data_IF_021448863432
#
_entry.id   IF_021448863432
#
_cell.length_a   1.000
_cell.length_b   1.000
_cell.length_c   1.000
_cell.angle_alpha   90.00
_cell.angle_beta   90.00
_cell.angle_gamma   90.00
#
_symmetry.space_group_name_H-M   'P 1'
#
loop_
_entity.id
_entity.type
_entity.pdbx_description
1 polymer ?
#
# COMPACT_ATOMS: atom_id res chain seq x y z
N UNK A 1 2.27 12.47 -16.59
CA UNK A 1 3.46 12.79 -15.51
C UNK A 1 4.67 12.37 -14.59
N UNK A 2 4.67 10.80 -15.61
CA UNK A 2 5.66 10.36 -15.04
C UNK A 2 6.51 9.81 -15.77
N UNK A 3 6.65 10.53 -17.03
CA UNK A 3 7.48 10.43 -18.05
C UNK A 3 8.93 10.01 -18.07
N UNK A 4 9.60 9.15 -18.04
CA UNK A 4 11.06 8.66 -17.82
C UNK A 4 11.61 8.10 -17.01
N UNK A 5 10.17 8.06 -15.96
CA UNK A 5 10.77 7.84 -14.21
C UNK A 5 9.91 6.15 -13.47
N UNK A 6 8.90 5.81 -15.13
CA UNK A 6 8.02 4.30 -14.51
C UNK A 6 8.83 3.47 -15.63
N UNK A 7 8.96 2.21 -14.58
CA UNK A 7 9.16 1.01 -15.45
C UNK A 7 8.33 0.12 -15.33
N UNK A 8 7.22 -0.29 -16.14
CA UNK A 8 6.48 -1.35 -16.43
C UNK A 8 6.62 -2.61 -17.16
N UNK A 9 8.24 -3.08 -17.23
CA UNK A 9 8.63 -3.97 -17.39
C UNK A 9 7.61 -5.47 -16.83
N UNK A 10 7.62 -5.64 -15.36
CA UNK A 10 7.07 -6.38 -14.59
C UNK A 10 5.62 -6.44 -14.51
N UNK A 11 4.80 -5.62 -15.03
CA UNK A 11 3.81 -4.97 -15.12
C UNK A 11 2.52 -5.87 -16.73
N UNK A 12 2.78 -7.22 -16.46
CA UNK A 12 1.63 -7.60 -17.71
C UNK A 12 0.29 -7.22 -17.89
N UNK A 13 -0.33 -7.15 -16.76
CA UNK A 13 -2.12 -6.45 -16.75
C UNK A 13 -2.20 -5.09 -16.32
N UNK A 14 -1.43 -4.46 -17.09
CA UNK A 14 -2.28 -2.89 -17.59
C UNK A 14 -3.13 -2.52 -18.13
N UNK A 15 -4.33 -2.88 -17.12
CA UNK A 15 -5.84 -2.94 -17.67
C UNK A 15 -6.45 -1.51 -17.88
N UNK A 16 -6.82 -1.18 -19.00
CA UNK A 16 -7.45 -0.14 -19.09
C UNK A 16 -8.60 0.49 -18.31
N UNK A 17 -8.95 -0.59 -17.33
CA UNK A 17 -10.06 0.08 -16.59
C UNK A 17 -9.91 0.06 -15.02
N UNK A 18 -8.83 -0.50 -14.96
CA UNK A 18 -8.03 -0.08 -13.18
C UNK A 18 -7.13 1.15 -13.68
N UNK A 19 -8.31 2.49 -12.72
CA UNK A 19 -7.39 3.57 -12.48
C UNK A 19 -6.68 3.47 -11.06
N UNK A 20 -7.09 2.56 -10.35
CA UNK A 20 -6.05 2.38 -9.06
C UNK A 20 -4.93 2.47 -8.92
N UNK A 21 -4.06 2.10 -10.21
CA UNK A 21 -2.56 1.75 -10.23
C UNK A 21 -2.31 3.51 -10.26
N UNK A 22 -3.02 3.91 -11.48
CA UNK A 22 -2.08 5.37 -11.38
C UNK A 22 -2.61 6.25 -10.61
N UNK A 23 -4.04 6.47 -9.78
CA UNK A 23 -4.02 7.35 -8.45
C UNK A 23 -3.27 6.81 -7.54
N UNK A 24 -2.48 5.39 -7.25
CA UNK A 24 -1.76 5.71 -6.23
C UNK A 24 -0.51 6.08 -6.66
N UNK A 25 -0.07 5.62 -7.69
CA UNK A 25 1.47 5.78 -8.48
C UNK A 25 1.14 7.84 -8.22
N UNK A 26 0.55 8.25 -8.77
CA UNK A 26 0.41 9.65 -8.88
C UNK A 26 0.33 10.31 -7.63
N UNK A 27 0.11 9.71 -6.54
CA UNK A 27 0.13 10.14 -5.22
C UNK A 27 1.64 10.08 -4.91
N UNK A 28 2.21 8.97 -5.04
CA UNK A 28 3.80 8.60 -4.64
C UNK A 28 4.62 9.45 -5.92
N UNK A 29 4.44 9.52 -7.15
CA UNK A 29 5.51 10.31 -7.71
C UNK A 29 5.17 11.29 -8.73
N UNK A 30 3.79 11.65 -8.80
CA UNK A 30 3.35 12.48 -9.32
C UNK A 30 4.05 14.06 -9.67
N UNK A 31 4.32 14.56 -10.92
CA UNK A 31 5.42 15.73 -10.84
C UNK A 31 4.27 16.92 -11.00
N UNK A 32 3.41 16.78 -10.87
CA UNK A 32 2.51 17.78 -11.10
C UNK A 32 2.24 19.00 -12.42
N UNK A 33 2.95 18.12 -13.20
CA UNK A 33 2.64 19.08 -14.77
C UNK A 33 1.71 19.69 -15.44
N UNK A 34 0.54 19.05 -15.47
CA UNK A 34 -0.45 19.35 -15.17
C UNK A 34 -1.43 20.25 -14.72
N UNK A 35 -1.07 20.27 -13.25
CA UNK A 35 -1.72 20.56 -12.09
C UNK A 35 -0.69 20.58 -10.90
N UNK A 36 0.02 21.38 -10.14
CA UNK A 36 0.82 21.53 -9.09
C UNK A 36 0.09 21.07 -8.27
N UNK A 37 -0.97 20.78 -8.10
CA UNK A 37 -1.79 20.42 -6.69
C UNK A 37 -1.65 18.58 -6.58
N UNK A 38 -1.43 17.98 -7.82
CA UNK A 38 -1.76 16.60 -8.01
C UNK A 38 -0.24 16.08 -7.96
N UNK A 39 0.97 17.01 -6.85
CA UNK A 39 2.19 17.12 -6.96
C UNK A 39 2.61 15.78 -6.02
N UNK A 40 3.13 14.59 -6.31
CA UNK A 40 3.18 13.36 -5.09
C UNK A 40 4.50 13.86 -4.36
N UNK A 41 4.52 13.11 -3.38
CA UNK A 41 5.22 13.14 -2.35
C UNK A 41 6.49 12.68 -2.98
N UNK A 42 6.60 11.78 -3.44
CA UNK A 42 8.20 11.51 -3.64
C UNK A 42 8.46 11.85 -5.68
N UNK A 43 8.13 12.67 -5.87
CA UNK A 43 7.89 13.59 -7.45
C UNK A 43 9.39 13.56 -8.14
N UNK A 44 10.40 12.84 -7.24
CA UNK A 44 11.71 12.70 -7.82
C UNK A 44 11.84 11.45 -8.26
N UNK A 45 11.45 10.73 -7.25
CA UNK A 45 11.66 9.16 -7.32
C UNK A 45 11.40 7.82 -8.94
N UNK A 46 11.99 7.11 -8.97
CA UNK A 46 12.01 5.89 -9.79
C UNK A 46 10.85 4.98 -9.84
N UNK A 47 9.92 4.69 -10.18
CA UNK A 47 8.71 3.62 -9.87
C UNK A 47 8.83 2.49 -10.80
N UNK A 48 9.39 1.16 -10.33
CA UNK A 48 9.05 -0.15 -10.54
C UNK A 48 7.48 -0.23 -10.47
N UNK A 49 6.85 -1.04 -11.20
CA UNK A 49 5.73 -1.14 -11.22
C UNK A 49 5.08 -3.56 -11.42
N UNK A 50 4.93 -4.07 -10.65
CA UNK A 50 4.76 -4.76 -10.68
C UNK A 50 3.40 -5.47 -10.31
N UNK A 51 2.62 -6.85 -10.93
CA UNK A 51 1.46 -6.99 -10.88
C UNK A 51 1.15 -7.56 -9.09
N UNK A 52 0.09 -7.56 -9.09
CA UNK A 52 -0.31 -8.09 -7.67
C UNK A 52 -0.62 -9.61 -8.07
N UNK A 53 0.62 -10.40 -8.42
CA UNK A 53 0.32 -11.47 -8.39
C UNK A 53 0.72 -12.73 -7.00
N UNK A 54 0.57 -14.05 -7.05
CA UNK A 54 1.09 -14.57 -6.52
C UNK A 54 2.75 -14.60 -5.47
N UNK A 55 3.69 -14.13 -6.61
CA UNK A 55 4.90 -13.85 -6.56
C UNK A 55 5.50 -12.58 -6.40
N UNK A 56 4.64 -11.83 -6.44
CA UNK A 56 5.02 -10.21 -6.34
C UNK A 56 6.23 -9.83 -5.43
N UNK A 57 6.40 -10.51 -3.94
CA UNK A 57 7.02 -10.65 -3.19
C UNK A 57 8.35 -10.96 -3.68
N UNK A 58 8.39 -11.84 -4.78
CA UNK A 58 10.02 -12.73 -4.88
C UNK A 58 10.34 -11.56 -6.28
N UNK A 59 9.58 -11.21 -7.00
CA UNK A 59 9.53 -9.80 -7.73
C UNK A 59 10.03 -8.79 -7.08
N UNK A 60 9.42 -8.62 -6.20
CA UNK A 60 10.07 -7.06 -5.06
C UNK A 60 11.86 -7.24 -4.66
N UNK A 61 11.93 -8.84 -4.38
CA UNK A 61 13.34 -9.02 -4.05
C UNK A 61 14.16 -9.08 -5.50
N UNK A 62 13.99 -9.49 -6.38
CA UNK A 62 14.63 -9.21 -7.95
C UNK A 62 14.84 -7.67 -8.32
N UNK A 63 13.96 -6.64 -7.68
CA UNK A 63 14.09 -5.28 -8.27
C UNK A 63 15.03 -4.92 -7.16
N UNK A 64 14.68 -5.36 -5.71
CA UNK A 64 15.80 -5.10 -4.72
C UNK A 64 17.32 -4.95 -5.03
N UNK A 65 17.54 -6.56 -5.22
CA UNK A 65 19.00 -6.56 -5.59
C UNK A 65 19.58 -6.31 -7.64
N UNK A 66 18.86 -6.08 -7.98
CA UNK A 66 18.73 -5.70 -9.50
C UNK A 66 18.82 -4.38 -9.66
N UNK A 67 17.88 -3.41 -9.25
CA UNK A 67 17.92 -2.21 -9.24
C UNK A 67 17.79 -1.23 -8.43
N UNK A 68 18.10 -1.56 -7.06
CA UNK A 68 18.57 -1.27 -5.40
C UNK A 68 17.37 -0.55 -4.99
N UNK A 69 16.11 -1.33 -5.65
CA UNK A 69 14.45 -0.67 -5.22
C UNK A 69 14.43 -1.04 -3.46
N UNK A 70 14.25 0.25 -2.70
CA UNK A 70 14.62 -0.12 -1.32
C UNK A 70 13.59 0.03 -0.54
N UNK A 71 11.86 0.60 -1.12
CA UNK A 71 10.70 1.28 -0.81
C UNK A 71 9.87 0.00 -1.51
N UNK A 72 9.13 -0.48 -1.04
CA UNK A 72 7.75 -1.15 -1.97
C UNK A 72 6.34 -0.17 -1.14
N UNK A 73 5.60 0.08 -2.40
CA UNK A 73 4.21 0.49 -1.52
C UNK A 73 2.70 -0.21 -2.25
N UNK A 74 2.24 -0.93 -1.03
CA UNK A 74 1.27 -1.76 -1.72
C UNK A 74 -0.34 -1.77 -1.18
N UNK A 75 -1.13 -1.24 -2.17
CA UNK A 75 -2.62 -1.15 -1.85
C UNK A 75 -3.74 -1.81 -1.88
N UNK A 76 -3.52 -3.03 -1.49
CA UNK A 76 -4.69 -4.35 -1.33
C UNK A 76 -5.36 -4.62 -0.18
N UNK A 77 -6.32 -4.99 -0.16
CA UNK A 77 -7.24 -5.63 0.32
C UNK A 77 -6.93 -7.32 0.67
N UNK A 78 -7.21 -7.83 1.79
CA UNK A 78 -6.50 -9.26 1.85
C UNK A 78 -8.20 -9.69 3.14
N UNK A 79 -8.93 -8.78 3.62
CA UNK A 79 -10.21 -9.08 3.80
C UNK A 79 -10.08 -9.64 5.65
N UNK A 80 -11.09 -9.95 5.77
CA UNK A 80 -11.11 -11.11 7.09
C UNK A 80 -10.64 -12.04 7.23
N UNK A 81 -9.33 -12.70 7.48
CA UNK A 81 -8.84 -14.01 7.57
C UNK A 81 -7.37 -14.02 8.81
N UNK A 82 -6.88 -14.99 8.99
CA UNK A 82 -5.98 -15.51 10.05
C UNK A 82 -4.88 -14.49 10.42
N UNK A 83 -4.72 -12.93 10.24
CA UNK A 83 -4.02 -12.86 11.07
C UNK A 83 -2.55 -12.87 10.23
N UNK A 84 -1.46 -12.97 11.06
CA UNK A 84 -0.06 -13.55 10.80
C UNK A 84 -0.11 -14.93 10.31
N UNK A 85 0.24 -14.71 8.45
CA UNK A 85 0.02 -15.98 8.33
C UNK A 85 1.54 -16.21 7.35
N UNK A 86 1.65 -17.31 6.99
CA UNK A 86 2.88 -16.68 5.98
C UNK A 86 3.41 -16.42 5.03
N UNK A 87 2.23 -15.50 4.39
CA UNK A 87 2.45 -14.04 3.86
C UNK A 87 3.34 -12.52 4.63
N UNK A 88 2.63 -13.04 6.25
CA UNK A 88 3.63 -11.99 6.94
C UNK A 88 4.80 -12.23 7.10
N UNK A 89 4.90 -13.68 7.87
CA UNK A 89 6.22 -14.64 7.48
C UNK A 89 7.11 -14.27 6.87
N UNK A 90 6.81 -14.15 5.28
CA UNK A 90 8.01 -13.50 3.98
C UNK A 90 8.22 -12.07 4.28
N UNK A 91 7.58 -11.68 4.39
CA UNK A 91 7.51 -9.78 4.23
C UNK A 91 8.53 -9.76 5.62
N UNK A 92 8.35 -10.40 6.56
CA UNK A 92 9.12 -10.27 7.99
C UNK A 92 10.47 -10.92 7.89
N UNK A 93 10.71 -11.68 7.13
CA UNK A 93 12.30 -12.34 6.47
C UNK A 93 12.75 -11.67 5.60
N UNK A 94 12.33 -10.70 4.56
CA UNK A 94 12.85 -10.36 3.53
C UNK A 94 12.92 -9.18 4.47
N UNK A 95 12.65 -8.36 5.47
CA UNK A 95 12.93 -7.26 5.83
C UNK A 95 14.46 -7.45 6.77
N UNK A 96 13.86 -8.66 7.85
CA UNK A 96 15.00 -9.21 8.46
C UNK A 96 16.45 -9.41 7.78
N UNK A 97 16.53 -10.07 6.88
CA UNK A 97 17.52 -10.63 5.89
C UNK A 97 18.19 -8.78 4.95
N UNK A 98 17.31 -8.05 5.17
CA UNK A 98 17.64 -6.77 4.22
C UNK A 98 17.02 -5.70 4.63
N UNK A 99 17.72 -5.05 5.99
CA UNK A 99 17.75 -4.22 6.97
C UNK A 99 17.20 -2.82 6.26
N UNK A 100 17.42 -2.72 5.34
CA UNK A 100 17.04 -1.05 4.28
C UNK A 100 15.89 -1.51 3.69
N UNK A 101 15.45 -2.42 3.59
CA UNK A 101 14.35 -2.38 2.97
C UNK A 101 13.01 -2.40 3.14
N UNK A 102 12.38 -1.65 3.52
CA UNK A 102 10.89 -0.66 3.90
C UNK A 102 9.58 -1.72 2.79
N UNK A 103 8.87 -2.33 3.64
CA UNK A 103 7.55 -2.53 3.03
C UNK A 103 6.51 -1.67 3.77
N UNK A 104 5.67 -1.41 2.63
CA UNK A 104 4.59 -0.43 3.20
C UNK A 104 3.07 -1.11 2.52
N UNK A 105 2.18 -0.64 3.18
CA UNK A 105 1.05 -1.55 3.22
C UNK A 105 -0.29 -0.49 3.56
N UNK A 106 -1.31 -0.80 2.59
CA UNK A 106 -2.80 -0.34 3.39
C UNK A 106 -3.23 -1.08 4.46
N UNK A 107 -3.54 -0.10 5.57
CA UNK A 107 -4.17 -1.24 6.40
C UNK A 107 -5.31 -2.10 6.19
N UNK A 108 -6.08 -2.01 5.11
CA UNK A 108 -7.69 -2.40 4.15
C UNK A 108 -8.36 -1.28 4.27
N UNK A 109 -9.53 -2.08 3.63
CA UNK A 109 -11.12 -1.37 4.01
C UNK A 109 -12.03 -1.92 4.58
N UNK A 110 -11.55 -2.68 5.88
CA UNK A 110 -12.50 -3.38 6.45
C UNK A 110 -12.85 -3.00 8.17
N UNK A 111 -13.13 -1.40 7.77
CA UNK A 111 -13.22 -0.82 9.23
C UNK A 111 -14.33 -0.97 9.46
N UNK A 112 -15.39 -1.09 8.79
CA UNK A 112 -16.83 -2.08 9.84
C UNK A 112 -17.04 -2.88 9.47
N UNK A 113 -15.92 -4.22 9.24
CA UNK A 113 -16.19 -5.54 9.88
C UNK A 113 -15.68 -5.83 11.25
N UNK A 114 -16.78 -6.90 11.78
CA UNK A 114 -16.42 -7.54 12.44
C UNK A 114 -15.88 -8.78 11.87
N UNK A 115 -14.76 -8.90 11.94
CA UNK A 115 -13.74 -10.25 11.88
C UNK A 115 -13.68 -11.72 13.01
N UNK A 116 -14.39 -11.24 13.86
CA UNK A 116 -14.33 -12.45 15.11
C UNK A 116 -13.83 -12.40 15.69
N UNK A 117 -12.45 -11.57 15.96
CA UNK A 117 -11.08 -11.89 16.77
C UNK A 117 -11.00 -11.18 18.19
N UNK A 118 -12.35 -11.03 18.36
CA UNK A 118 -12.60 -10.46 20.18
C UNK A 118 -12.42 -9.11 19.90
N UNK A 119 -12.17 -7.88 19.51
CA UNK A 119 -11.92 -6.69 19.42
C UNK A 119 -13.55 -5.96 19.28
N UNK A 120 -14.07 -6.91 18.76
CA UNK A 120 -15.80 -6.05 18.83
C UNK A 120 -15.76 -5.15 17.09
N UNK A 121 -17.09 -5.27 17.02
CA UNK A 121 -17.55 -4.53 15.74
C UNK A 121 -17.11 -3.26 15.00
N UNK A 122 -16.29 -3.14 14.02
CA UNK A 122 -15.47 -1.79 13.89
C UNK A 122 -13.59 -1.65 14.02
N UNK A 123 -13.25 -3.38 15.01
CA UNK A 123 -12.05 -3.00 15.73
C UNK A 123 -11.52 -4.62 15.18
N UNK A 124 -10.14 -4.95 15.18
CA UNK A 124 -9.47 -6.33 14.93
C UNK A 124 -9.76 -6.53 13.41
N UNK A 125 -9.92 -5.58 12.34
CA UNK A 125 -10.37 -5.90 11.02
C UNK A 125 -9.00 -5.40 10.11
N UNK A 126 -7.73 -5.67 10.58
CA UNK A 126 -6.73 -5.55 9.89
C UNK A 126 -6.31 -6.96 10.07
N UNK A 127 -6.46 -7.57 8.98
CA UNK A 127 -6.11 -8.66 9.04
C UNK A 127 -5.45 -10.01 8.31
N UNK A 128 -4.41 -10.99 8.48
CA UNK A 128 -3.58 -11.45 7.88
C UNK A 128 -3.11 -10.96 6.02
N UNK A 129 -2.24 -11.41 5.71
CA UNK A 129 -1.34 -10.90 4.13
C UNK A 129 0.20 -10.10 5.03
N UNK A 130 0.42 -9.51 3.83
CA UNK A 130 1.76 -9.21 4.24
C UNK A 130 2.31 -8.43 5.63
N UNK A 131 0.69 -7.06 5.69
CA UNK A 131 0.45 -6.19 6.14
C UNK A 131 0.38 -6.59 7.70
N UNK A 132 0.38 -7.42 8.13
CA UNK A 132 0.31 -8.71 9.75
C UNK A 132 1.66 -8.44 9.59
N UNK A 133 2.92 -8.51 9.05
CA UNK A 133 3.85 -8.57 9.62
C UNK A 133 4.41 -7.81 10.80
N UNK A 134 5.18 -7.94 11.56
CA UNK A 134 6.21 -7.44 12.59
C UNK A 134 7.09 -6.45 12.49
N UNK A 135 7.47 -6.21 11.00
CA UNK A 135 8.52 -5.59 10.41
C UNK A 135 7.98 -4.49 9.23
N UNK A 136 6.69 -5.01 8.83
CA UNK A 136 6.19 -4.00 8.10
C UNK A 136 5.40 -3.02 8.70
N UNK A 137 5.66 -1.75 7.50
CA UNK A 137 4.22 -0.72 7.83
C UNK A 137 3.01 -0.81 7.26
N UNK A 138 2.11 -0.92 8.15
CA UNK A 138 0.74 -0.71 7.78
C UNK A 138 0.00 0.77 8.21
N UNK A 139 -0.64 1.29 6.84
CA UNK A 139 -1.31 2.34 7.10
C UNK A 139 -2.55 2.63 7.30
N UNK A 140 -3.06 3.51 7.94
CA UNK A 140 -4.34 3.70 8.15
C UNK A 140 -4.64 5.14 7.38
N UNK A 141 -6.32 5.04 7.05
CA UNK A 141 -6.17 6.25 6.26
C UNK A 141 -7.03 7.19 6.80
N UNK A 142 -6.53 8.32 7.02
CA UNK A 142 -7.41 9.92 7.52
C UNK A 142 -7.99 10.67 6.58
N UNK A 143 -9.00 11.33 7.39
CA UNK A 143 -9.07 12.45 6.51
C UNK A 143 -8.65 13.90 6.76
N UNK A 144 -8.78 14.98 6.32
CA UNK A 144 -8.31 16.32 6.08
C UNK A 144 -8.30 16.36 7.45
N UNK A 145 -9.49 16.11 8.29
CA UNK A 145 -9.23 16.88 9.76
C UNK A 145 -8.67 15.91 11.02
N UNK A 146 -8.20 14.65 10.36
CA UNK A 146 -6.86 13.92 11.19
C UNK A 146 -8.16 12.30 11.74
N UNK A 147 -8.83 12.64 11.54
CA UNK A 147 -9.94 11.45 11.36
C UNK A 147 -9.63 10.50 10.75
N UNK A 148 -9.87 9.49 11.81
CA UNK A 148 -9.92 7.86 10.79
C UNK A 148 -11.10 7.91 10.14
N UNK A 149 -11.06 6.91 8.77
CA UNK A 149 -11.81 7.35 7.67
C UNK A 149 -12.77 6.11 8.06
N UNK A 150 -13.72 5.66 8.22
CA UNK A 150 -15.08 4.60 8.26
C UNK A 150 -14.49 3.37 7.60
N UNK A 151 -13.98 3.42 6.75
CA UNK A 151 -14.07 2.39 5.61
C UNK A 151 -12.11 1.90 6.11
N UNK A 152 -11.81 2.76 6.70
CA UNK A 152 -10.15 2.15 7.65
C UNK A 152 -10.02 1.10 8.08
N UNK A 153 -8.98 -0.18 7.87
CA UNK A 153 -9.42 -1.08 8.57
C UNK A 153 -8.38 -0.59 10.03
N UNK A 154 -8.65 -1.00 11.15
CA UNK A 154 -8.55 -0.89 13.04
C UNK A 154 -7.96 -2.26 13.23
N UNK A 155 -7.10 -2.12 13.94
CA UNK A 155 -6.71 -3.21 15.34
C UNK A 155 -7.28 -3.30 16.36
N UNK A 156 -6.81 -3.74 17.34
CA UNK A 156 -5.56 -4.39 17.49
C UNK A 156 -5.60 -5.61 16.35
N UNK A 157 -4.03 -6.35 16.67
CA UNK A 157 -3.63 -7.23 15.06
C UNK A 157 -4.45 -8.88 16.57
N UNK A 158 -4.57 -10.07 15.68
CA UNK A 158 -5.09 -11.32 16.30
C UNK A 158 -3.67 -11.38 17.40
N UNK A 159 -2.99 -11.27 17.70
CA UNK A 159 -2.22 -11.61 18.69
C UNK A 159 -1.92 -10.44 19.45
N UNK A 160 -2.51 -9.45 19.75
CA UNK A 160 -2.56 -8.27 20.39
C UNK A 160 -1.77 -7.09 19.87
N UNK A 161 -1.02 -6.97 19.28
CA UNK A 161 -0.27 -5.96 18.64
C UNK A 161 -1.06 -4.86 18.23
N UNK A 162 -0.22 -3.31 18.03
CA UNK A 162 -0.92 -2.61 17.80
C UNK A 162 -0.85 -2.68 16.34
N UNK A 163 -2.10 -2.19 15.82
CA UNK A 163 -1.98 -1.78 14.42
C UNK A 163 -3.03 -0.86 13.61
N UNK A 164 -3.03 -0.44 12.97
CA UNK A 164 -1.85 0.04 11.85
C UNK A 164 -0.80 0.79 12.74
N UNK A 165 0.15 0.72 12.60
CA UNK A 165 1.92 1.19 12.88
C UNK A 165 1.59 2.90 12.99
N UNK A 166 1.27 3.67 11.55
CA UNK A 166 0.77 5.00 11.19
C UNK A 166 -0.82 5.22 10.61
N UNK A 167 -1.25 6.08 10.88
CA UNK A 167 -2.38 7.01 9.56
C UNK A 167 -1.31 7.96 8.85
N UNK A 168 -1.94 8.13 8.02
CA UNK A 168 -1.77 9.05 6.80
C UNK A 168 -3.09 9.74 6.29
N UNK A 169 -2.99 11.43 5.86
CA UNK A 169 -4.12 11.98 5.16
C UNK A 169 -4.03 10.76 3.59
N UNK A 170 -5.85 10.47 3.05
CA UNK A 170 -5.68 9.59 2.29
C UNK A 170 -7.17 10.02 1.64
N UNK A 171 -7.62 10.70 2.37
CA UNK A 171 -9.23 10.58 2.18
C UNK A 171 -9.41 11.84 1.00
N UNK A 172 -9.99 12.07 -0.06
CA UNK A 172 -9.72 13.46 -0.79
C UNK A 172 -8.57 14.10 -1.68
N UNK A 173 -7.47 12.65 -1.64
CA UNK A 173 -6.60 13.07 -2.55
C UNK A 173 -6.81 13.41 -3.67
N UNK A 174 -6.27 14.48 -4.32
CA UNK A 174 -5.90 14.52 -5.44
C UNK A 174 -5.00 13.89 -6.43
N UNK A 175 -5.20 13.42 -7.47
CA UNK A 175 -4.51 11.94 -8.39
C UNK A 175 -3.97 12.57 -9.71
N UNK A 176 -3.18 11.84 -10.10
CA UNK A 176 -3.28 11.74 -11.25
C UNK A 176 -3.97 10.46 -12.03
N UNK A 177 -4.89 10.85 -13.44
CA UNK A 177 -5.73 9.71 -14.27
C UNK A 177 -5.32 9.43 -15.21
N UNK A 178 -6.02 8.10 -15.60
CA UNK A 178 -5.23 7.61 -17.02
C UNK A 178 -6.38 8.25 -18.26
N UNK A 179 -5.49 8.71 -19.73
CA UNK A 179 -5.65 9.66 -20.63
C UNK A 179 -5.05 10.92 -20.36
N UNK A 180 -3.81 11.20 -19.19
CA UNK A 180 -3.68 12.75 -18.86
C UNK A 180 -4.77 13.34 -18.19
N UNK A 181 -5.67 12.87 -17.93
CA UNK A 181 -6.73 13.72 -17.02
C UNK A 181 -5.93 13.82 -15.19
N UNK A 182 -7.19 14.53 -14.78
CA UNK A 182 -7.00 14.58 -13.05
C UNK A 182 -7.87 14.22 -12.85
N UNK A 183 -8.32 13.14 -11.86
CA UNK A 183 -9.34 13.02 -10.81
C UNK A 183 -9.24 13.07 -9.43
N UNK A 184 -10.53 12.77 -8.67
CA UNK A 184 -11.17 13.21 -7.46
C UNK A 184 -10.96 12.31 -6.65
#
# INVERSE_FOLDING_TARGET
DYKGRVDQSNASGISSFSTHGDMVSGILIGAGNLNPDVTGTAKGAFLYLTDYESDFMDETMDLYYKKNVVITSSSYSDGCNDGYTINSLTTDKQIYENPDLIHVFSAGNSGGLDCNYGAGPGWGNITGGHKMGKNSIAVGNLNQDGIIESSSSRGPATDGRIKPDICANGAGQLSTYPNNTIDF
#
